data_IF_886374139724
#
_entry.id   IF_886374139724
#
_cell.length_a   1.000
_cell.length_b   1.000
_cell.length_c   1.000
_cell.angle_alpha   90.00
_cell.angle_beta   90.00
_cell.angle_gamma   90.00
#
_symmetry.space_group_name_H-M   'P 1'
#
loop_
_entity.id
_entity.type
_entity.pdbx_description
1 polymer ?
#
# COMPACT_ATOMS: atom_id res chain seq x y z
N UNK A 1 -21.46 15.10 -10.90
CA UNK A 1 -19.93 14.46 -10.95
C UNK A 1 -19.40 13.78 -10.06
N UNK A 2 -19.92 12.39 -9.86
CA UNK A 2 -19.65 11.76 -8.60
C UNK A 2 -19.40 10.59 -9.22
N UNK A 3 -18.17 10.15 -9.70
CA UNK A 3 -18.50 8.70 -9.83
C UNK A 3 -17.72 7.59 -8.50
N UNK A 4 -18.81 7.54 -8.25
CA UNK A 4 -18.89 6.21 -7.09
C UNK A 4 -18.00 5.33 -7.83
N UNK A 5 -16.88 5.02 -7.86
CA UNK A 5 -15.81 4.03 -8.26
C UNK A 5 -16.80 2.90 -6.67
N UNK A 6 -17.22 2.47 -6.29
CA UNK A 6 -17.10 1.54 -5.46
C UNK A 6 -16.55 -0.14 -6.56
N UNK A 7 -15.63 -0.08 -5.69
CA UNK A 7 -14.38 -1.19 -6.23
C UNK A 7 -15.08 -2.11 -5.25
N UNK A 8 -16.24 -2.98 -5.83
CA UNK A 8 -16.66 -4.32 -5.48
C UNK A 8 -15.41 -5.10 -5.55
N UNK A 9 -15.03 -5.75 -4.47
CA UNK A 9 -14.03 -7.23 -4.29
C UNK A 9 -12.60 -6.72 -5.48
N UNK A 10 -11.47 -6.51 -5.57
CA UNK A 10 -10.99 -6.33 -5.90
C UNK A 10 -9.71 -7.09 -5.48
N UNK A 11 -9.94 -8.59 -4.93
CA UNK A 11 -9.23 -9.29 -3.89
C UNK A 11 -7.40 -9.36 -4.54
N UNK A 12 -6.92 -9.17 -5.51
CA UNK A 12 -5.51 -9.39 -5.79
C UNK A 12 -5.07 -8.71 -6.60
N UNK A 13 -4.27 -7.48 -6.08
CA UNK A 13 -3.51 -6.58 -7.22
C UNK A 13 -1.75 -7.19 -7.65
N UNK A 14 -1.95 -7.04 -8.92
CA UNK A 14 -0.39 -7.89 -9.27
C UNK A 14 0.23 -6.95 -9.85
N UNK A 15 1.70 -6.62 -9.79
CA UNK A 15 2.69 -5.52 -10.20
C UNK A 15 3.58 -6.27 -10.50
N UNK A 16 4.23 -6.19 -12.02
CA UNK A 16 4.93 -6.71 -12.91
C UNK A 16 6.06 -5.58 -12.94
N UNK A 17 7.37 -5.76 -12.79
CA UNK A 17 8.51 -4.40 -13.32
C UNK A 17 9.68 -4.67 -12.80
N UNK A 18 10.96 -3.91 -12.92
CA UNK A 18 11.70 -4.04 -11.97
C UNK A 18 11.97 -3.64 -10.75
N UNK A 19 12.84 -3.80 -10.25
CA UNK A 19 12.84 -3.59 -8.49
C UNK A 19 12.86 -1.77 -8.03
N UNK A 20 13.41 -0.99 -9.31
CA UNK A 20 13.12 0.22 -8.97
C UNK A 20 11.92 0.70 -8.99
N UNK A 21 11.60 -0.06 -9.88
CA UNK A 21 10.24 0.93 -10.67
C UNK A 21 8.84 0.11 -9.39
N UNK A 22 9.27 -1.05 -9.19
CA UNK A 22 8.19 -1.27 -7.90
C UNK A 22 8.56 -0.70 -6.44
N UNK A 23 10.03 -0.18 -6.12
CA UNK A 23 10.40 0.44 -4.80
C UNK A 23 10.10 1.75 -4.59
N UNK A 24 9.72 2.26 -5.98
CA UNK A 24 9.13 4.06 -6.09
C UNK A 24 7.73 3.78 -6.39
N UNK A 25 7.03 2.80 -6.70
CA UNK A 25 5.50 2.67 -6.79
C UNK A 25 5.17 2.58 -5.49
N UNK A 26 5.64 1.64 -4.76
CA UNK A 26 5.91 1.19 -3.15
C UNK A 26 5.70 2.55 -2.36
N UNK A 27 6.89 3.89 -2.25
CA UNK A 27 7.35 4.75 -1.55
C UNK A 27 6.16 5.95 -2.20
N UNK A 28 5.52 5.70 -3.43
CA UNK A 28 4.70 6.62 -3.93
C UNK A 28 3.49 6.53 -3.25
N UNK A 29 2.78 5.38 -2.95
CA UNK A 29 1.99 4.72 -2.16
C UNK A 29 1.87 5.29 -0.67
N UNK A 30 3.16 5.03 -0.35
CA UNK A 30 3.04 5.03 1.38
C UNK A 30 3.43 6.79 1.94
N UNK A 31 3.80 7.55 0.27
CA UNK A 31 3.89 8.89 1.24
C UNK A 31 2.48 10.01 0.65
N UNK A 32 1.46 9.26 0.53
CA UNK A 32 -0.15 9.63 0.01
C UNK A 32 0.08 9.69 -1.21
N UNK A 33 -0.97 9.08 -1.47
CA UNK A 33 -1.48 9.02 -2.85
C UNK A 33 -2.65 9.57 -3.06
N UNK A 34 -3.42 10.38 -3.83
CA UNK A 34 -4.50 10.59 -4.61
C UNK A 34 -5.29 9.05 -4.88
N UNK A 35 -6.52 8.96 -4.28
CA UNK A 35 -7.54 8.29 -5.06
C UNK A 35 -6.56 6.56 -4.18
N UNK A 36 -5.86 6.49 -3.43
CA UNK A 36 -5.25 5.14 -3.20
C UNK A 36 -6.40 4.32 -2.38
N UNK A 37 -6.21 2.83 -3.40
CA UNK A 37 -7.21 2.10 -3.14
C UNK A 37 -7.10 1.73 -1.64
N UNK A 38 -5.46 1.23 -1.16
CA UNK A 38 -5.15 0.86 0.17
C UNK A 38 -5.45 2.04 1.46
N UNK A 39 -5.34 3.48 1.00
CA UNK A 39 -5.81 4.58 1.74
C UNK A 39 -6.24 3.92 3.25
N UNK A 40 -7.67 3.48 3.22
CA UNK A 40 -8.27 2.85 4.57
C UNK A 40 -7.49 1.76 5.12
N UNK A 41 -6.82 1.07 4.17
CA UNK A 41 -6.80 -0.19 5.25
C UNK A 41 -5.03 -0.17 5.86
N UNK A 42 -4.13 0.50 4.95
CA UNK A 42 -3.17 1.22 5.73
C UNK A 42 -2.78 2.16 6.60
N UNK A 43 -4.10 2.95 6.98
CA UNK A 43 -4.21 4.04 7.67
C UNK A 43 -5.01 3.46 9.02
N UNK A 44 -5.79 2.33 8.55
CA UNK A 44 -5.86 1.24 9.92
C UNK A 44 -4.95 0.54 10.57
N UNK A 45 -4.57 -0.24 9.68
CA UNK A 45 -3.43 -1.01 10.02
C UNK A 45 -1.93 -0.25 10.85
N UNK A 46 -2.00 1.29 10.49
CA UNK A 46 -0.69 2.58 11.19
C UNK A 46 -1.32 2.56 12.32
N UNK A 47 -3.00 2.83 12.71
CA UNK A 47 -3.25 2.76 14.26
C UNK A 47 -3.26 1.62 14.89
N UNK A 48 -3.43 0.41 14.31
CA UNK A 48 -3.22 -0.43 14.74
C UNK A 48 -1.89 -0.96 15.36
N UNK A 49 -1.00 -1.11 14.72
CA UNK A 49 0.53 -0.70 15.09
C UNK A 49 1.13 -0.20 15.89
N UNK A 50 0.66 1.23 15.75
CA UNK A 50 0.95 2.59 16.76
C UNK A 50 0.67 2.25 18.35
N UNK A 51 -1.12 1.58 18.25
CA UNK A 51 -1.24 1.19 19.72
C UNK A 51 -0.80 -0.29 20.07
N UNK A 52 -0.20 -1.22 19.40
CA UNK A 52 0.22 -2.68 20.15
C UNK A 52 1.60 -2.17 20.26
N UNK A 53 2.47 -1.19 19.84
CA UNK A 53 3.86 -1.01 19.68
C UNK A 53 3.93 0.29 20.70
N UNK A 54 4.07 0.41 21.92
CA UNK A 54 3.85 1.52 22.92
C UNK A 54 5.33 2.38 22.15
N UNK A 55 6.09 2.54 21.18
CA UNK A 55 7.11 3.25 20.88
C UNK A 55 6.66 4.29 19.91
N UNK A 56 5.24 4.42 19.20
CA UNK A 56 4.96 5.64 18.52
C UNK A 56 5.35 5.57 16.90
N UNK A 57 6.16 4.40 16.76
CA UNK A 57 6.76 4.46 15.63
C UNK A 57 5.95 3.74 14.32
N UNK A 58 5.15 4.45 13.73
CA UNK A 58 4.18 3.94 12.16
C UNK A 58 4.75 4.08 11.07
N UNK A 59 6.00 4.33 10.30
CA UNK A 59 6.27 5.16 9.19
C UNK A 59 6.87 3.62 7.79
N UNK A 60 7.15 2.41 9.12
CA UNK A 60 7.46 1.58 8.71
C UNK A 60 5.99 0.83 7.77
N UNK A 61 5.05 1.16 8.88
CA UNK A 61 3.87 0.01 8.57
C UNK A 61 3.17 -0.39 6.82
N UNK A 62 2.70 1.23 6.69
CA UNK A 62 2.16 1.23 5.11
C UNK A 62 2.98 0.84 3.86
N UNK A 63 4.43 0.85 3.88
CA UNK A 63 5.04 0.09 3.20
C UNK A 63 5.34 -1.10 3.17
N UNK A 64 5.15 -1.51 4.47
CA UNK A 64 4.91 -3.47 4.50
C UNK A 64 3.94 -3.57 4.22
N UNK A 65 2.92 -2.96 4.45
CA UNK A 65 1.37 -2.98 4.55
C UNK A 65 1.41 -3.54 2.71
N UNK A 66 1.59 -2.94 2.23
CA UNK A 66 1.75 -2.77 0.28
C UNK A 66 2.45 -3.97 -0.24
N UNK A 67 3.99 -4.14 0.49
CA UNK A 67 4.26 -5.38 -0.02
C UNK A 67 3.83 -6.49 0.46
N UNK A 68 2.91 -6.22 1.43
CA UNK A 68 2.01 -7.96 1.65
C UNK A 68 0.88 -8.12 0.93
N UNK A 69 0.03 -6.98 0.36
CA UNK A 69 -1.35 -6.57 -0.31
C UNK A 69 -1.30 -7.00 -1.54
N UNK A 70 0.21 -6.29 -2.09
CA UNK A 70 0.25 -6.59 -3.85
C UNK A 70 1.38 -7.75 -4.25
N UNK A 71 0.72 -8.40 -4.89
CA UNK A 71 2.00 -9.64 -5.51
C UNK A 71 2.82 -8.60 -6.76
N UNK A 72 4.20 -9.07 -5.98
CA UNK A 72 4.73 -8.22 -6.74
C UNK A 72 5.55 -9.37 -7.67
N UNK A 73 5.85 -9.01 -8.67
CA UNK A 73 6.47 -9.80 -10.07
C UNK A 73 7.62 -8.81 -10.31
N UNK A 74 9.29 -9.41 -10.01
CA UNK A 74 10.26 -8.51 -10.30
C UNK A 74 10.78 -9.02 -11.85
N UNK A 75 11.43 -8.71 -12.97
CA UNK A 75 11.73 -9.04 -13.93
C UNK A 75 12.98 -8.33 -14.02
N UNK A 76 13.69 -8.99 -14.41
CA UNK A 76 15.38 -8.89 -14.67
C UNK A 76 15.27 -8.51 -15.84
N UNK A 77 15.74 -7.19 -16.28
CA UNK A 77 15.87 -6.64 -17.62
C UNK A 77 17.29 -6.58 -17.85
#
# INVERSE_FOLDING_TARGET
MSENYAIGGMTEVRVTGTQKEVDWMIQTLSNGCENCPFFTECNSHAVIEAAERQDGYSELSCCDFLRKKIEIVIESK
#
